data_IF_677225562071
#
_entry.id   IF_677225562071
#
_cell.length_a   1.000
_cell.length_b   1.000
_cell.length_c   1.000
_cell.angle_alpha   90.00
_cell.angle_beta   90.00
_cell.angle_gamma   90.00
#
_symmetry.space_group_name_H-M   'P 1'
#
loop_
_entity.id
_entity.type
_entity.pdbx_description
1 polymer ?
#
# COMPACT_ATOMS: atom_id res chain seq x y z
N UNK A 1 -11.71 20.76 -31.79
CA UNK A 1 -13.46 20.92 -31.32
C UNK A 1 -14.18 18.94 -31.22
N UNK A 2 -13.79 18.85 -29.96
CA UNK A 2 -14.47 17.76 -29.42
C UNK A 2 -15.90 17.05 -28.94
N UNK A 3 -16.51 16.10 -29.24
CA UNK A 3 -17.67 15.85 -29.37
C UNK A 3 -18.01 14.21 -28.42
N UNK A 4 -18.69 14.73 -26.55
CA UNK A 4 -18.68 13.90 -26.43
C UNK A 4 -19.96 12.65 -26.88
N UNK A 5 -19.19 11.63 -27.07
CA UNK A 5 -19.70 10.12 -27.90
C UNK A 5 -21.52 10.11 -27.01
N UNK A 6 -21.27 10.65 -25.64
CA UNK A 6 -22.32 9.97 -24.53
C UNK A 6 -23.51 10.82 -24.28
N UNK A 7 -23.19 12.17 -24.59
CA UNK A 7 -24.25 13.47 -24.62
C UNK A 7 -24.03 14.15 -25.28
N UNK A 8 -23.14 14.20 -26.46
CA UNK A 8 -23.04 15.19 -27.88
C UNK A 8 -22.65 16.67 -27.66
N UNK A 9 -21.79 16.60 -26.69
CA UNK A 9 -21.83 18.19 -25.78
C UNK A 9 -20.25 18.09 -26.98
N UNK A 10 -20.59 19.62 -27.53
CA UNK A 10 -19.31 20.09 -28.10
C UNK A 10 -18.00 20.63 -27.36
N UNK A 11 -16.81 20.27 -27.02
CA UNK A 11 -16.10 21.09 -25.99
C UNK A 11 -14.57 21.37 -26.67
N UNK A 12 -14.51 22.53 -26.56
CA UNK A 12 -13.53 23.53 -27.81
C UNK A 12 -11.84 22.90 -27.17
N UNK A 13 -11.53 22.51 -26.22
CA UNK A 13 -10.11 21.98 -25.65
C UNK A 13 -10.40 20.81 -24.95
N UNK A 14 -8.78 19.73 -25.13
CA UNK A 14 -9.03 18.76 -24.92
C UNK A 14 -8.73 18.68 -23.40
N UNK A 15 -8.08 19.41 -22.82
CA UNK A 15 -8.52 19.49 -21.35
C UNK A 15 -9.92 19.27 -20.55
N UNK A 16 -10.63 20.11 -21.19
CA UNK A 16 -12.46 20.34 -20.76
C UNK A 16 -12.88 19.00 -20.95
N UNK A 17 -12.42 18.36 -22.55
CA UNK A 17 -12.93 17.37 -23.02
C UNK A 17 -12.46 15.71 -21.86
N UNK A 18 -11.38 16.29 -21.13
CA UNK A 18 -10.92 14.65 -20.02
C UNK A 18 -11.55 15.41 -18.86
N UNK A 19 -11.85 16.51 -18.70
CA UNK A 19 -12.32 16.97 -17.09
C UNK A 19 -13.70 16.48 -17.61
N UNK A 20 -14.58 16.95 -18.85
CA UNK A 20 -15.86 16.71 -18.52
C UNK A 20 -16.18 15.05 -18.59
N UNK A 21 -15.30 14.11 -19.45
CA UNK A 21 -15.41 12.73 -18.89
C UNK A 21 -15.28 11.85 -17.60
N UNK A 22 -14.32 12.67 -17.29
CA UNK A 22 -13.92 12.49 -15.33
C UNK A 22 -15.59 12.47 -14.76
N UNK A 23 -15.44 13.63 -14.69
CA UNK A 23 -16.98 14.67 -13.87
C UNK A 23 -18.31 13.89 -14.03
N UNK A 24 -18.50 13.99 -15.23
CA UNK A 24 -19.96 13.75 -15.85
C UNK A 24 -20.27 12.21 -16.35
N UNK A 25 -19.21 11.67 -16.29
CA UNK A 25 -18.95 9.72 -17.05
C UNK A 25 -18.06 9.45 -16.32
N UNK A 26 -17.87 9.40 -14.96
CA UNK A 26 -17.48 8.93 -13.61
C UNK A 26 -17.83 7.19 -13.70
N UNK A 27 -18.91 6.56 -13.80
CA UNK A 27 -19.24 5.59 -13.92
C UNK A 27 -19.27 4.87 -15.47
N UNK A 28 -19.32 5.26 -16.24
CA UNK A 28 -19.01 5.04 -18.32
C UNK A 28 -17.06 4.85 -18.05
N UNK A 29 -16.24 4.85 -16.96
CA UNK A 29 -15.08 4.25 -16.90
C UNK A 29 -15.21 2.61 -17.79
N UNK A 30 -15.88 2.12 -17.81
CA UNK A 30 -16.25 0.76 -17.96
C UNK A 30 -16.88 0.49 -19.07
N UNK A 31 -17.21 1.63 -20.04
CA UNK A 31 -17.75 1.05 -21.43
C UNK A 31 -16.70 1.03 -22.15
N UNK A 32 -17.33 0.30 -23.54
CA UNK A 32 -16.01 0.76 -24.09
C UNK A 32 -16.35 1.58 -25.48
N UNK A 33 -15.10 2.41 -25.46
CA UNK A 33 -15.12 3.84 -26.34
C UNK A 33 -14.51 3.29 -27.31
N UNK A 34 -14.82 3.38 -29.00
CA UNK A 34 -14.26 3.05 -30.03
C UNK A 34 -13.58 4.26 -31.25
N UNK A 35 -13.04 3.85 -31.70
CA UNK A 35 -12.16 5.01 -32.73
C UNK A 35 -13.00 5.73 -33.03
N UNK A 36 -13.00 7.12 -33.54
CA UNK A 36 -13.88 7.86 -34.03
C UNK A 36 -12.98 7.83 -35.69
N UNK A 37 -11.65 7.58 -36.13
CA UNK A 37 -11.04 8.05 -36.94
C UNK A 37 -11.18 6.93 -38.04
N UNK A 38 -11.69 7.34 -39.12
CA UNK A 38 -11.82 6.38 -40.51
C UNK A 38 -10.84 5.62 -40.68
N UNK A 39 -11.39 4.26 -41.02
CA UNK A 39 -10.19 3.46 -40.99
C UNK A 39 -9.38 2.64 -39.89
N UNK A 40 -10.13 3.49 -38.29
CA UNK A 40 -10.00 2.32 -37.15
C UNK A 40 -11.48 2.02 -36.50
N UNK A 41 -10.43 0.32 -36.58
CA UNK A 41 -11.58 -0.23 -35.85
C UNK A 41 -11.62 -0.68 -34.65
N UNK A 42 -10.33 -0.19 -33.79
CA UNK A 42 -10.41 -0.54 -32.44
C UNK A 42 -11.43 0.04 -31.44
N UNK A 43 -11.64 -0.71 -30.49
CA UNK A 43 -12.11 -0.65 -29.23
C UNK A 43 -11.47 -0.34 -27.95
N UNK A 44 -11.48 -0.22 -27.10
CA UNK A 44 -10.81 0.39 -25.49
C UNK A 44 -12.20 0.58 -24.28
N UNK A 45 -11.38 -0.14 -23.20
CA UNK A 45 -12.41 -0.50 -21.95
C UNK A 45 -11.75 0.23 -20.98
N UNK A 46 -10.64 1.42 -21.19
CA UNK A 46 -10.53 3.02 -20.84
C UNK A 46 -10.06 3.68 -21.48
N UNK A 47 -10.26 4.67 -20.92
CA UNK A 47 -9.97 6.18 -21.21
C UNK A 47 -8.30 6.54 -21.47
N UNK A 48 -7.42 5.96 -20.77
CA UNK A 48 -6.03 6.07 -20.94
C UNK A 48 -5.69 5.18 -22.25
N UNK A 49 -6.18 4.28 -22.18
CA UNK A 49 -5.56 3.11 -23.48
C UNK A 49 -6.00 4.06 -24.73
N UNK A 50 -7.30 4.48 -24.99
CA UNK A 50 -7.91 4.99 -26.04
C UNK A 50 -7.25 6.27 -26.00
N UNK A 51 -6.53 7.05 -25.31
CA UNK A 51 -5.81 8.73 -25.09
C UNK A 51 -4.01 7.85 -25.97
N UNK A 52 -3.74 6.71 -25.15
CA UNK A 52 -2.50 6.07 -25.91
C UNK A 52 -2.76 6.28 -27.56
N UNK A 53 -3.39 5.25 -27.69
CA UNK A 53 -3.90 4.86 -29.26
C UNK A 53 -4.09 6.52 -29.99
N UNK A 54 -4.93 7.30 -29.57
CA UNK A 54 -5.36 8.16 -30.57
C UNK A 54 -3.78 9.20 -30.85
N UNK A 55 -3.23 9.25 -29.54
CA UNK A 55 -2.16 10.30 -29.63
C UNK A 55 -0.73 9.63 -30.82
N UNK A 56 -0.69 7.89 -30.52
CA UNK A 56 0.40 7.61 -31.05
C UNK A 56 0.00 7.38 -32.74
N UNK A 57 -1.32 6.84 -33.22
CA UNK A 57 -1.65 6.64 -34.09
C UNK A 57 -2.06 7.84 -35.23
N UNK A 58 -2.67 8.83 -34.77
CA UNK A 58 -3.60 9.59 -35.44
C UNK A 58 -2.99 11.12 -35.16
N UNK A 59 -2.52 11.56 -34.34
CA UNK A 59 -2.37 12.87 -33.66
C UNK A 59 -0.38 12.94 -34.16
N UNK A 60 0.35 11.71 -33.72
CA UNK A 60 2.00 12.07 -34.31
C UNK A 60 2.10 12.09 -35.56
N UNK A 61 1.20 12.19 -36.30
CA UNK A 61 1.74 12.71 -37.80
C UNK A 61 0.93 13.59 -38.35
N UNK A 62 0.79 14.97 -37.33
CA UNK A 62 0.43 15.80 -38.05
C UNK A 62 1.42 17.04 -38.56
N UNK A 63 2.88 16.77 -38.35
CA UNK A 63 3.91 17.78 -38.79
C UNK A 63 4.68 17.15 -39.93
N UNK A 64 4.36 16.14 -40.16
CA UNK A 64 5.51 15.77 -41.33
C UNK A 64 5.00 15.67 -42.89
N UNK A 65 4.64 16.92 -42.95
CA UNK A 65 4.52 16.95 -44.52
C UNK A 65 5.29 18.83 -44.74
N UNK A 66 6.80 18.34 -45.24
CA UNK A 66 7.68 18.96 -45.74
C UNK A 66 8.64 17.87 -46.18
N UNK A 67 9.22 17.82 -47.64
CA UNK A 67 10.32 16.87 -48.44
C UNK A 67 10.27 15.82 -48.39
N UNK A 68 9.78 14.93 -49.32
CA UNK A 68 10.62 14.20 -50.27
C UNK A 68 11.35 12.56 -49.92
N UNK A 69 10.65 12.11 -50.30
CA UNK A 69 10.90 10.36 -50.78
C UNK A 69 11.78 10.25 -50.46
N UNK A 70 11.57 8.32 -50.18
CA UNK A 70 11.21 7.30 -51.22
C UNK A 70 11.09 6.15 -49.87
N UNK A 71 10.19 5.02 -51.19
CA UNK A 71 10.01 3.38 -50.79
C UNK A 71 10.87 2.78 -49.53
N UNK A 72 10.47 2.14 -48.85
CA UNK A 72 10.88 0.87 -49.13
C UNK A 72 9.64 -0.28 -48.22
N UNK A 73 9.54 -1.70 -48.47
CA UNK A 73 8.57 -2.62 -47.87
C UNK A 73 8.64 -3.25 -46.53
N UNK A 74 7.11 -3.21 -46.51
CA UNK A 74 7.14 -4.48 -44.88
C UNK A 74 8.29 -5.27 -44.13
N UNK A 75 8.04 -5.57 -42.96
CA UNK A 75 7.81 -6.74 -42.50
C UNK A 75 7.75 -6.46 -40.88
N UNK A 76 7.14 -7.12 -40.14
CA UNK A 76 6.72 -7.58 -38.79
C UNK A 76 7.32 -7.80 -38.33
N UNK A 77 7.56 -7.49 -37.14
CA UNK A 77 7.91 -8.25 -35.34
C UNK A 77 7.18 -7.35 -34.36
N UNK A 78 6.65 -7.99 -33.52
CA UNK A 78 6.23 -7.67 -31.91
C UNK A 78 7.60 -7.48 -31.21
N UNK A 79 8.18 -6.81 -30.35
CA UNK A 79 8.84 -6.57 -29.02
C UNK A 79 8.00 -5.79 -28.35
N UNK A 80 7.95 -5.94 -26.58
CA UNK A 80 7.74 -5.29 -25.81
C UNK A 80 8.90 -4.49 -25.83
N UNK A 81 8.50 -3.40 -25.44
CA UNK A 81 9.68 -2.61 -24.32
C UNK A 81 8.59 -1.93 -23.46
N UNK A 82 9.41 -2.47 -21.82
CA UNK A 82 8.64 -1.41 -20.80
C UNK A 82 9.76 -0.32 -20.71
N UNK A 83 8.51 1.07 -20.73
CA UNK A 83 10.30 1.96 -20.52
C UNK A 83 9.22 3.13 -18.70
N UNK A 84 9.90 2.59 -17.63
CA UNK A 84 9.80 3.13 -16.42
C UNK A 84 9.99 4.53 -16.90
N UNK A 85 8.86 5.10 -16.52
CA UNK A 85 8.86 6.82 -16.49
C UNK A 85 9.01 7.30 -14.55
N UNK A 86 9.92 7.68 -13.83
CA UNK A 86 9.82 8.48 -13.03
C UNK A 86 9.04 9.23 -12.28
N UNK A 87 8.08 9.51 -12.10
CA UNK A 87 7.81 10.99 -11.83
C UNK A 87 7.81 11.34 -10.33
N UNK A 88 8.86 12.56 -10.01
CA UNK A 88 8.90 13.03 -9.16
C UNK A 88 7.70 13.42 -8.52
N UNK A 89 6.94 13.98 -7.47
CA UNK A 89 6.16 13.98 -6.80
C UNK A 89 6.83 15.57 -5.32
N UNK A 90 6.82 16.37 -5.59
CA UNK A 90 7.15 17.13 -4.51
C UNK A 90 5.92 17.46 -4.05
N UNK A 91 5.60 17.55 -2.77
CA UNK A 91 4.42 17.39 -1.93
C UNK A 91 5.11 18.44 -0.62
N UNK A 92 5.26 19.63 -0.90
CA UNK A 92 5.39 20.41 0.35
C UNK A 92 4.03 20.39 1.10
N UNK A 93 3.93 20.63 1.82
CA UNK A 93 3.23 20.64 3.20
C UNK A 93 3.48 21.20 4.24
N UNK A 94 3.89 22.02 4.94
CA UNK A 94 3.94 22.27 5.80
C UNK A 94 3.01 22.29 6.94
N UNK A 95 3.43 21.04 7.96
CA UNK A 95 2.70 20.65 8.68
C UNK A 95 3.18 21.11 9.79
N UNK A 96 2.64 22.19 10.28
CA UNK A 96 2.46 23.01 12.19
C UNK A 96 1.77 21.93 12.52
N UNK A 97 1.77 20.70 13.10
CA UNK A 97 1.71 20.03 14.11
C UNK A 97 2.14 20.48 15.79
N UNK A 98 1.10 21.22 16.22
CA UNK A 98 0.58 21.25 17.73
C UNK A 98 0.32 19.63 18.18
N UNK A 99 1.24 18.72 18.83
CA UNK A 99 1.26 17.56 19.16
C UNK A 99 0.88 17.63 20.56
N UNK A 100 0.15 17.87 20.95
CA UNK A 100 -0.26 17.78 22.86
C UNK A 100 -1.26 16.08 22.45
N UNK A 101 -0.66 14.45 22.57
CA UNK A 101 -0.97 13.83 23.03
C UNK A 101 -0.68 13.62 23.70
N UNK A 102 -1.46 13.92 25.27
CA UNK A 102 -1.22 12.46 26.24
C UNK A 102 -2.64 11.77 25.75
N UNK A 103 -1.65 10.61 25.44
CA UNK A 103 -2.04 9.06 25.81
C UNK A 103 -2.22 9.01 27.39
N UNK A 104 -3.66 9.72 27.87
CA UNK A 104 -3.92 9.11 28.71
C UNK A 104 -4.43 7.58 28.69
N UNK A 105 -3.26 6.44 28.79
CA UNK A 105 -3.80 4.98 29.44
C UNK A 105 -4.17 5.29 31.11
N UNK A 106 -4.77 5.12 31.35
CA UNK A 106 -5.24 5.37 33.31
C UNK A 106 -5.08 4.28 33.86
N UNK A 107 -4.82 4.11 34.97
CA UNK A 107 -3.47 3.38 35.54
C UNK A 107 -3.70 1.69 36.31
N UNK A 108 -2.77 0.96 35.58
CA UNK A 108 -2.71 -0.64 36.33
C UNK A 108 -2.65 0.04 38.04
N UNK A 109 -3.69 0.44 38.91
CA UNK A 109 -3.27 0.25 39.96
C UNK A 109 -3.58 -1.47 40.75
N UNK A 110 -2.47 -1.77 40.96
CA UNK A 110 -2.09 -1.67 42.09
C UNK A 110 -0.42 -1.08 41.96
N UNK A 111 -0.39 0.56 42.28
CA UNK A 111 0.81 1.22 42.88
C UNK A 111 1.36 0.29 44.16
N UNK A 112 2.27 -0.68 43.26
CA UNK A 112 3.14 -1.13 44.05
C UNK A 112 4.21 0.26 44.30
N UNK A 113 4.18 1.05 45.08
CA UNK A 113 5.66 1.90 45.23
C UNK A 113 6.44 1.19 44.74
N UNK A 114 6.90 1.96 42.78
CA UNK A 114 8.24 1.56 42.36
C UNK A 114 9.48 2.44 43.29
N UNK A 115 9.73 1.92 43.84
CA UNK A 115 11.14 2.14 44.74
C UNK A 115 11.57 2.51 43.80
N UNK A 116 12.71 2.70 43.51
CA UNK A 116 13.55 3.05 42.46
C UNK A 116 14.61 2.39 42.39
N UNK A 117 14.33 1.09 42.24
CA UNK A 117 15.07 0.24 42.03
C UNK A 117 15.77 0.29 40.43
N UNK A 118 16.61 0.85 40.29
CA UNK A 118 17.08 1.39 38.95
C UNK A 118 17.53 0.21 37.54
N UNK A 119 16.77 -0.63 37.84
CA UNK A 119 17.30 -1.99 36.81
C UNK A 119 15.72 -1.93 35.67
N UNK A 120 16.34 -1.31 34.34
CA UNK A 120 15.49 -1.86 33.32
C UNK A 120 15.75 -3.00 33.06
N UNK A 121 14.60 -4.25 33.12
CA UNK A 121 14.99 -5.77 32.73
C UNK A 121 14.57 -5.51 31.42
N UNK A 122 15.92 -6.57 30.50
CA UNK A 122 15.65 -6.98 28.81
C UNK A 122 14.23 -7.48 28.69
N UNK A 123 13.49 -7.99 29.37
CA UNK A 123 12.28 -8.80 29.03
C UNK A 123 11.34 -6.80 29.00
N UNK A 124 11.32 -6.46 30.00
CA UNK A 124 10.47 -5.07 29.79
C UNK A 124 11.34 -4.35 28.81
N UNK A 125 12.04 -4.31 28.29
CA UNK A 125 12.72 -3.35 27.18
C UNK A 125 11.83 -3.66 25.92
N UNK A 126 12.34 -5.41 26.17
CA UNK A 126 12.05 -5.49 24.74
C UNK A 126 10.33 -5.75 24.31
N UNK A 127 9.50 -5.87 25.03
CA UNK A 127 7.96 -5.49 25.12
C UNK A 127 8.14 -4.09 24.80
N UNK A 128 8.82 -3.10 25.36
CA UNK A 128 8.87 -1.75 25.21
C UNK A 128 8.59 -1.47 23.90
N UNK A 129 10.33 -1.67 23.43
CA UNK A 129 10.25 -1.96 21.31
C UNK A 129 9.14 -2.40 21.09
N UNK A 130 9.02 -3.63 21.05
CA UNK A 130 8.22 -4.70 20.50
C UNK A 130 6.26 -3.38 20.25
N UNK A 131 6.34 -3.22 21.06
CA UNK A 131 5.09 -2.18 21.32
C UNK A 131 4.93 -1.31 20.70
N UNK A 132 5.97 -0.35 20.37
CA UNK A 132 6.49 0.67 20.20
C UNK A 132 6.36 0.56 18.94
N UNK A 133 7.19 -0.10 17.98
CA UNK A 133 7.31 -0.22 16.51
C UNK A 133 5.95 -0.94 15.91
N UNK A 134 5.16 -1.64 16.46
CA UNK A 134 3.80 -2.23 16.20
C UNK A 134 2.77 -1.26 16.03
N UNK A 135 2.91 -0.41 16.97
CA UNK A 135 1.91 0.60 16.63
C UNK A 135 2.36 1.99 15.82
N UNK A 136 3.41 2.04 15.20
CA UNK A 136 4.33 2.79 14.90
C UNK A 136 3.91 1.83 13.29
N UNK A 137 4.20 1.17 12.86
CA UNK A 137 3.33 0.47 11.60
C UNK A 137 2.51 0.44 11.58
N UNK A 138 1.39 0.06 12.21
CA UNK A 138 0.07 0.29 12.87
C UNK A 138 -0.68 1.03 11.77
N UNK A 139 0.07 2.59 12.61
CA UNK A 139 -0.59 3.76 12.16
C UNK A 139 -0.20 4.13 10.65
N UNK A 140 0.96 3.98 10.35
CA UNK A 140 1.59 3.91 8.86
C UNK A 140 0.61 3.21 7.87
N UNK A 141 0.16 2.31 7.86
CA UNK A 141 -0.84 1.31 7.39
C UNK A 141 -2.64 1.28 7.68
N UNK A 142 -3.07 2.72 8.31
CA UNK A 142 -3.89 3.02 9.12
C UNK A 142 -4.00 4.22 7.66
N UNK A 143 -3.30 5.17 7.19
CA UNK A 143 -3.40 6.21 6.69
C UNK A 143 -3.41 5.91 5.25
N UNK A 144 -4.83 6.19 4.77
CA UNK A 144 -5.33 6.07 3.03
C UNK A 144 -4.22 7.11 2.79
N UNK A 145 -3.66 8.26 2.91
CA UNK A 145 -2.82 9.08 2.32
C UNK A 145 -1.54 8.61 1.54
N UNK A 146 -0.95 7.12 2.24
CA UNK A 146 0.29 6.53 2.38
C UNK A 146 0.09 5.35 1.80
N UNK A 147 0.99 5.66 0.34
CA UNK A 147 0.75 4.35 -0.08
C UNK A 147 1.62 3.18 0.47
N UNK A 148 0.92 1.89 0.28
CA UNK A 148 1.89 0.42 1.43
C UNK A 148 2.88 0.59 0.64
N UNK A 149 3.25 0.47 -0.87
CA UNK A 149 4.31 0.50 -1.21
C UNK A 149 5.82 1.21 -0.87
N UNK A 150 5.54 2.43 -0.37
CA UNK A 150 6.05 3.75 0.68
C UNK A 150 6.19 3.22 1.54
N UNK A 151 5.67 2.51 2.81
CA UNK A 151 5.27 2.16 4.05
C UNK A 151 6.17 0.56 4.21
N UNK A 152 6.35 -0.01 3.18
CA UNK A 152 7.14 -1.06 2.89
C UNK A 152 8.54 -0.82 2.87
N UNK A 153 9.03 0.23 1.74
CA UNK A 153 9.88 0.75 1.91
C UNK A 153 10.98 1.71 2.73
N UNK A 154 10.07 1.81 3.70
CA UNK A 154 10.19 2.77 4.58
C UNK A 154 10.92 2.19 5.65
N UNK A 155 10.17 0.69 5.82
CA UNK A 155 10.54 0.06 7.00
C UNK A 155 11.77 -0.80 6.47
N UNK A 156 11.94 -1.21 5.28
CA UNK A 156 12.81 -1.74 4.63
C UNK A 156 14.57 -1.06 4.90
N UNK A 157 14.01 0.79 4.92
CA UNK A 157 15.17 1.68 5.32
C UNK A 157 15.43 1.76 6.46
N UNK A 158 14.52 1.15 7.38
CA UNK A 158 14.62 2.06 9.03
C UNK A 158 15.49 0.16 10.00
N UNK A 159 14.75 -0.73 8.98
CA UNK A 159 15.93 -1.61 8.98
C UNK A 159 17.24 -1.88 8.91
N UNK A 160 17.70 -1.66 7.66
CA UNK A 160 19.09 -1.19 7.44
C UNK A 160 19.43 -0.55 8.05
N UNK A 161 18.87 1.10 9.02
CA UNK A 161 19.64 1.74 9.43
C UNK A 161 19.99 1.11 11.04
N UNK A 162 19.12 0.01 11.87
CA UNK A 162 19.42 -0.02 12.50
C UNK A 162 20.39 -1.73 12.65
N UNK A 163 20.37 -2.15 11.38
CA UNK A 163 21.00 -3.61 11.23
C UNK A 163 22.61 -3.11 11.12
N UNK A 164 22.63 -2.60 10.04
CA UNK A 164 23.43 -2.35 9.01
C UNK A 164 24.74 -1.77 9.67
N UNK A 165 24.55 -0.17 10.67
CA UNK A 165 25.73 0.21 11.05
C UNK A 165 25.77 1.52 12.21
N UNK A 166 24.95 1.65 12.57
CA UNK A 166 24.17 2.00 13.48
C UNK A 166 24.46 1.27 14.99
N UNK A 167 23.84 0.39 15.23
CA UNK A 167 23.71 -0.49 16.72
C UNK A 167 24.75 -1.33 16.49
N UNK A 168 25.77 -2.04 15.05
CA UNK A 168 27.10 -2.11 15.31
C UNK A 168 28.11 -1.43 15.56
N UNK A 169 28.10 -0.37 15.05
CA UNK A 169 29.38 0.67 15.67
C UNK A 169 28.97 0.71 17.28
N UNK A 170 27.71 1.21 17.66
CA UNK A 170 27.78 1.22 19.35
C UNK A 170 28.23 0.29 20.08
N UNK A 171 27.47 -1.39 19.47
CA UNK A 171 27.77 -2.81 20.26
C UNK A 171 30.10 -2.67 20.23
N UNK A 172 30.40 -2.46 18.88
CA UNK A 172 31.80 -2.21 18.91
C UNK A 172 32.32 -1.35 19.49
N UNK A 173 32.25 -0.17 19.75
CA UNK A 173 32.55 0.69 20.89
C UNK A 173 32.28 0.46 22.15
N UNK A 174 31.04 -0.04 22.93
CA UNK A 174 30.84 -0.83 23.85
C UNK A 174 31.74 -1.87 24.24
N UNK A 175 32.15 -2.98 23.57
CA UNK A 175 33.25 -3.75 23.78
C UNK A 175 34.24 -3.32 23.65
N UNK A 176 34.79 -2.40 22.77
CA UNK A 176 36.31 -1.86 22.95
C UNK A 176 36.75 -1.16 24.46
N UNK A 177 35.46 -0.72 24.55
CA UNK A 177 35.78 0.22 26.52
C UNK A 177 35.93 -1.15 27.53
N UNK A 178 35.62 -2.67 27.43
CA UNK A 178 35.77 -2.98 28.80
C UNK A 178 36.39 -4.53 29.17
N UNK A 179 36.76 -4.52 30.20
CA UNK A 179 36.45 -6.66 30.56
C UNK A 179 36.03 -6.50 31.34
N UNK A 180 35.32 -8.31 31.36
CA UNK A 180 34.73 -9.13 32.01
C UNK A 180 33.25 -8.71 32.59
N UNK A 181 32.18 -8.96 32.65
CA UNK A 181 31.22 -9.70 33.49
C UNK A 181 30.12 -9.58 33.89
N UNK A 182 29.70 -8.27 33.52
CA UNK A 182 28.13 -8.09 33.97
C UNK A 182 27.44 -7.59 32.62
N UNK A 183 27.35 -8.04 31.20
CA UNK A 183 27.22 -7.20 30.48
C UNK A 183 26.70 -7.70 29.33
N UNK A 184 25.85 -8.84 29.81
CA UNK A 184 25.01 -9.47 28.84
C UNK A 184 23.69 -8.76 28.28
N UNK A 185 23.58 -7.78 29.28
CA UNK A 185 22.10 -7.13 28.98
C UNK A 185 21.67 -6.60 28.32
N UNK A 186 22.82 -5.26 28.10
CA UNK A 186 22.81 -4.39 27.03
C UNK A 186 23.08 -4.73 25.76
N UNK A 187 23.67 -5.77 25.26
CA UNK A 187 24.36 -6.42 24.09
C UNK A 187 22.91 -7.54 23.50
N UNK A 188 21.69 -7.58 24.32
CA UNK A 188 21.20 -8.43 24.18
C UNK A 188 19.70 -7.40 23.64
N UNK A 189 19.97 -6.24 24.45
CA UNK A 189 18.98 -5.05 24.18
C UNK A 189 19.45 -4.58 22.85
N UNK A 190 20.80 -4.28 22.48
CA UNK A 190 21.12 -3.96 21.19
C UNK A 190 20.18 -4.52 20.13
N UNK A 191 20.60 -6.06 20.52
CA UNK A 191 19.79 -6.93 20.05
C UNK A 191 18.91 -6.71 19.25
N UNK A 192 17.77 -6.35 20.18
CA UNK A 192 16.27 -6.46 20.24
C UNK A 192 15.78 -4.85 19.11
N UNK A 193 16.92 -4.20 19.57
CA UNK A 193 16.69 -3.20 18.45
C UNK A 193 16.93 -3.51 17.37
N UNK A 194 18.22 -3.73 17.38
CA UNK A 194 18.86 -4.32 15.46
C UNK A 194 17.54 -5.18 14.81
N UNK A 195 16.76 -5.72 15.39
CA UNK A 195 16.17 -7.00 15.52
C UNK A 195 14.60 -6.31 15.22
N UNK A 196 13.89 -5.23 15.67
CA UNK A 196 12.92 -4.91 15.81
C UNK A 196 11.74 -4.88 15.03
N UNK A 197 12.03 -4.52 13.73
CA UNK A 197 11.31 -4.86 12.48
C UNK A 197 11.11 -5.77 11.86
N UNK A 198 11.73 -7.05 12.11
CA UNK A 198 11.90 -7.76 11.62
C UNK A 198 10.55 -8.48 11.00
N UNK A 199 9.53 -8.75 12.08
CA UNK A 199 8.66 -9.08 11.94
C UNK A 199 7.73 -8.03 10.73
N UNK A 200 8.01 -6.89 10.25
CA UNK A 200 6.82 -5.89 9.71
C UNK A 200 7.68 -5.79 8.41
N UNK A 201 9.10 -6.74 7.68
CA UNK A 201 9.66 -6.18 6.74
C UNK A 201 8.83 -7.11 5.29
N UNK A 202 7.70 -7.39 5.57
CA UNK A 202 7.04 -7.85 4.83
C UNK A 202 5.75 -8.00 5.20
N UNK A 203 4.57 -7.61 4.25
CA UNK A 203 3.20 -7.66 4.54
C UNK A 203 2.56 -8.71 5.46
N UNK A 204 3.30 -10.03 4.96
CA UNK A 204 2.93 -11.48 5.06
C UNK A 204 3.44 -11.19 6.59
N UNK A 205 4.51 -11.29 7.17
CA UNK A 205 5.14 -11.18 8.23
C UNK A 205 4.33 -10.19 9.22
N UNK A 206 4.04 -9.07 8.34
CA UNK A 206 3.04 -8.22 9.26
C UNK A 206 2.03 -8.60 9.62
N UNK A 207 1.06 -9.12 8.78
CA UNK A 207 -0.02 -9.62 8.72
C UNK A 207 -0.34 -11.13 9.97
N UNK A 208 0.79 -11.52 9.69
CA UNK A 208 0.96 -12.66 10.69
C UNK A 208 1.21 -12.07 12.21
N UNK A 209 2.33 -11.48 12.23
CA UNK A 209 2.96 -10.75 13.65
C UNK A 209 1.41 -10.24 14.23
N UNK A 210 0.13 -9.47 13.74
CA UNK A 210 -0.87 -8.76 14.16
C UNK A 210 -1.89 -9.79 14.06
N UNK A 211 -2.22 -11.18 13.57
CA UNK A 211 -2.43 -12.26 13.92
C UNK A 211 -2.39 -13.06 15.21
N UNK A 212 -1.42 -12.90 15.27
CA UNK A 212 -0.75 -13.70 16.39
C UNK A 212 -0.87 -12.48 18.22
N UNK A 213 -1.27 -11.60 17.73
CA UNK A 213 -1.64 -10.84 19.24
C UNK A 213 -3.01 -10.58 18.99
N UNK A 214 -3.84 -11.20 17.89
CA UNK A 214 -4.95 -11.34 18.35
C UNK A 214 -5.59 -10.04 17.81
N UNK A 215 -4.85 -8.91 17.38
CA UNK A 215 -5.79 -7.33 16.76
C UNK A 215 -6.10 -7.53 15.39
N UNK A 216 -6.02 -8.66 14.43
CA UNK A 216 -6.09 -8.41 13.24
C UNK A 216 -7.34 -8.80 12.96
N UNK A 217 -8.33 -8.14 12.24
CA UNK A 217 -9.40 -9.02 12.22
C UNK A 217 -9.27 -9.50 10.49
N UNK A 218 -9.36 -10.71 9.78
CA UNK A 218 -8.82 -11.24 8.97
C UNK A 218 -10.35 -11.01 8.21
N UNK A 219 -10.66 -10.89 6.76
CA UNK A 219 -11.79 -11.07 5.90
C UNK A 219 -11.84 -12.59 5.82
N UNK A 220 -13.57 -12.97 5.77
CA UNK A 220 -13.94 -14.07 5.68
C UNK A 220 -14.46 -14.49 4.18
N UNK A 221 -13.69 -15.56 3.83
CA UNK A 221 -14.33 -15.74 2.13
C UNK A 221 -15.66 -16.39 2.18
N UNK A 222 -16.53 -15.96 1.09
CA UNK A 222 -18.01 -16.67 0.93
C UNK A 222 -18.23 -16.32 -0.54
N UNK A 223 -18.47 -17.66 -0.81
CA UNK A 223 -19.11 -17.98 -2.21
C UNK A 223 -20.57 -17.31 -2.33
N UNK A 224 -20.41 -16.71 -3.36
CA UNK A 224 -21.89 -15.90 -3.75
C UNK A 224 -21.95 -16.52 -4.88
N UNK A 225 -21.38 -16.74 -5.70
CA UNK A 225 -21.93 -17.46 -7.16
C UNK A 225 -20.80 -18.48 -7.41
N UNK A 226 -21.37 -19.23 -8.84
CA UNK A 226 -20.09 -20.27 -9.43
C UNK A 226 -20.45 -19.80 -10.94
N UNK A 227 -19.34 -19.75 -11.69
CA UNK A 227 -19.14 -19.45 -12.88
C UNK A 227 -18.83 -20.72 -13.93
N UNK A 228 -19.81 -21.57 -14.62
CA UNK A 228 -18.99 -21.95 -15.47
C UNK A 228 -17.68 -21.66 -16.30
N UNK A 229 -16.14 -21.98 -16.44
CA UNK A 229 -15.64 -21.71 -16.76
C UNK A 229 -15.09 -23.52 -17.79
N UNK A 230 -14.59 -23.05 -19.35
CA UNK A 230 -14.04 -24.09 -19.63
C UNK A 230 -12.60 -23.59 -19.80
N UNK A 231 -11.72 -24.92 -19.35
CA UNK A 231 -10.34 -24.76 -18.93
C UNK A 231 -9.61 -26.08 -19.31
N UNK A 232 -9.03 -25.87 -20.12
CA UNK A 232 -8.18 -27.32 -20.36
C UNK A 232 -7.02 -27.78 -19.38
N UNK A 233 -7.83 -29.06 -19.09
CA UNK A 233 -7.45 -29.99 -18.37
C UNK A 233 -6.31 -31.02 -18.80
N UNK A 234 -5.31 -31.83 -18.80
CA UNK A 234 -4.52 -33.08 -19.28
C UNK A 234 -5.16 -32.95 -21.25
N UNK A 235 -5.16 -31.31 -21.97
CA UNK A 235 -5.21 -31.84 -22.86
C UNK A 235 -6.88 -31.35 -23.69
N UNK A 236 -7.61 -31.54 -22.51
CA UNK A 236 -9.00 -31.95 -22.83
C UNK A 236 -9.83 -30.73 -22.56
N UNK A 237 -10.74 -30.25 -23.20
CA UNK A 237 -11.69 -29.17 -22.52
C UNK A 237 -12.37 -29.78 -21.56
N UNK A 238 -12.48 -28.87 -20.53
CA UNK A 238 -13.61 -29.14 -19.07
C UNK A 238 -14.29 -28.00 -19.15
N UNK A 239 -15.44 -28.41 -18.46
CA UNK A 239 -16.28 -27.19 -18.15
C UNK A 239 -16.48 -26.96 -16.50
N UNK A 240 -15.86 -26.26 -16.12
CA UNK A 240 -15.67 -26.48 -14.85
C UNK A 240 -16.39 -25.22 -14.10
N UNK A 241 -16.79 -25.55 -12.74
CA UNK A 241 -17.68 -24.77 -11.72
C UNK A 241 -16.64 -23.59 -11.42
N UNK A 242 -16.03 -22.86 -10.96
CA UNK A 242 -15.19 -21.79 -10.45
C UNK A 242 -16.37 -21.21 -9.48
N UNK A 243 -16.20 -21.53 -8.36
CA UNK A 243 -16.59 -20.48 -7.18
C UNK A 243 -16.04 -19.03 -7.15
N UNK A 244 -17.27 -17.83 -7.67
CA UNK A 244 -17.07 -16.80 -7.07
C UNK A 244 -16.73 -16.52 -5.78
N UNK A 245 -16.26 -16.24 -5.16
CA UNK A 245 -15.86 -15.65 -3.51
C UNK A 245 -15.66 -14.00 -3.82
N UNK A 246 -16.44 -13.63 -2.33
CA UNK A 246 -16.30 -12.71 -1.81
C UNK A 246 -15.51 -12.45 -0.43
N UNK A 247 -14.86 -11.81 0.02
CA UNK A 247 -14.09 -11.40 1.23
C UNK A 247 -14.69 -10.34 1.32
N UNK A 248 -15.39 -10.70 2.57
CA UNK A 248 -16.26 -9.66 3.72
C UNK A 248 -15.19 -9.61 5.20
N UNK A 249 -15.30 -8.45 5.49
CA UNK A 249 -14.95 -8.21 6.83
C UNK A 249 -16.62 -7.92 7.95
N UNK A 250 -16.44 -8.69 9.14
CA UNK A 250 -17.74 -8.25 9.34
C UNK A 250 -17.71 -7.68 10.62
N UNK A 251 -18.69 -6.65 10.61
CA UNK A 251 -18.63 -5.17 11.13
C UNK A 251 -19.17 -5.57 12.55
N UNK A 252 -20.00 -7.04 12.62
CA UNK A 252 -19.85 -7.28 13.98
C UNK A 252 -18.91 -7.61 14.83
N UNK A 253 -17.90 -8.41 13.76
CA UNK A 253 -16.33 -9.00 14.69
C UNK A 253 -15.99 -7.90 15.11
N UNK A 254 -15.45 -6.68 13.83
CA UNK A 254 -15.09 -5.53 14.41
C UNK A 254 -15.78 -4.54 15.53
N UNK A 255 -16.50 -4.52 15.80
CA UNK A 255 -17.74 -3.80 16.95
C UNK A 255 -17.43 -4.33 18.15
N UNK A 256 -17.15 -5.58 18.36
CA UNK A 256 -17.09 -6.57 18.97
C UNK A 256 -15.72 -6.35 19.46
N UNK A 257 -14.89 -6.17 18.67
CA UNK A 257 -13.39 -6.17 19.22
C UNK A 257 -12.73 -4.54 19.29
N UNK A 258 -13.53 -3.58 19.09
CA UNK A 258 -13.53 -2.79 19.34
C UNK A 258 -14.05 -2.18 20.94
N UNK A 259 -15.07 -2.68 21.41
CA UNK A 259 -15.65 -2.57 22.40
C UNK A 259 -15.26 -3.70 22.98
N UNK A 260 -14.08 -4.61 22.95
CA UNK A 260 -13.31 -5.34 24.24
C UNK A 260 -12.18 -4.25 24.47
N UNK A 261 -12.11 -3.62 23.54
CA UNK A 261 -10.45 -2.62 23.86
C UNK A 261 -10.45 -1.88 25.38
N UNK A 262 -9.50 -1.55 25.95
CA UNK A 262 -9.66 -1.08 27.55
C UNK A 262 -10.44 0.18 27.31
N UNK A 263 -11.36 0.64 28.31
CA UNK A 263 -12.07 2.36 28.78
C UNK A 263 -12.93 2.20 27.39
N UNK A 264 -12.83 1.53 26.39
CA UNK A 264 -13.62 1.86 25.28
C UNK A 264 -15.15 1.81 25.75
N UNK A 265 -15.70 0.59 26.35
CA UNK A 265 -17.05 0.40 26.55
C UNK A 265 -17.43 1.29 27.67
N UNK A 266 -16.70 1.78 28.25
CA UNK A 266 -16.93 2.61 29.71
C UNK A 266 -17.16 4.30 29.25
N UNK A 267 -16.10 4.21 28.12
CA UNK A 267 -16.07 5.89 27.50
C UNK A 267 -17.68 6.23 27.05
N UNK A 268 -18.22 5.07 26.16
CA UNK A 268 -19.60 5.17 25.83
C UNK A 268 -20.83 5.08 26.27
N UNK A 269 -20.43 3.97 27.42
CA UNK A 269 -21.79 4.25 27.98
C UNK A 269 -22.24 4.50 29.40
N UNK A 270 -20.84 5.80 29.93
CA UNK A 270 -21.61 7.08 31.23
C UNK A 270 -21.99 5.92 32.40
N UNK A 271 -21.00 4.78 32.70
CA UNK A 271 -21.39 4.46 34.20
C UNK A 271 -20.10 5.01 35.06
#
# INVERSE_FOLDING_TARGET
>A
MFICAFCNLQIISETMFISHMKLRHKTLMRTTCYCPYKNCSRSFHDCYTYKKHVNLKHITNVEKTVAQSESITENVTTENESITEKDNYLCNTSIQDNIDITCTSKPCTNETLVQPSNAISVENFSHLVDQRISVFVAKLYADPGIPRSFVSNLIEKLNTLYSATFIEMLKQKYNSERCSGLQSDLGLMFSIVQNAFNNFLTENKMLKYFENLNVLIKPKSIVVNASLKSRLVNGRRQIIACNIEIEIISIKSVLQRFLELPNVLNSICHI
#
